data_IF_695629087971
#
_entry.id   IF_695629087971
#
_cell.length_a   1.000
_cell.length_b   1.000
_cell.length_c   1.000
_cell.angle_alpha   90.00
_cell.angle_beta   90.00
_cell.angle_gamma   90.00
#
_symmetry.space_group_name_H-M   'P 1'
#
loop_
_entity.id
_entity.type
_entity.pdbx_description
1 polymer ?
#
# COMPACT_ATOMS: atom_id res chain seq x y z
N UNK A 1 -3.81 -17.38 -10.10
CA UNK A 1 -3.32 -18.30 -9.51
C UNK A 1 -2.46 -19.52 -9.26
N UNK A 2 -1.58 -19.47 -8.63
CA UNK A 2 -0.44 -20.08 -8.58
C UNK A 2 -0.25 -21.52 -7.80
N UNK A 3 0.22 -22.70 -8.37
CA UNK A 3 0.21 -23.84 -7.57
C UNK A 3 1.79 -23.84 -6.95
N UNK A 4 2.28 -23.83 -5.78
CA UNK A 4 3.64 -24.06 -5.36
C UNK A 4 4.18 -25.25 -4.18
N UNK A 5 4.94 -25.40 -4.42
CA UNK A 5 4.82 -27.08 -3.53
C UNK A 5 6.25 -26.58 -2.45
N UNK A 6 6.25 -26.64 -1.33
CA UNK A 6 7.14 -26.14 -0.23
C UNK A 6 7.84 -27.54 0.26
N UNK A 7 9.01 -28.17 -0.07
CA UNK A 7 10.07 -28.86 0.33
C UNK A 7 10.52 -28.49 1.83
N UNK A 8 9.94 -29.50 2.59
CA UNK A 8 9.99 -29.82 4.12
C UNK A 8 9.97 -31.34 4.41
N UNK A 9 10.33 -31.86 5.39
CA UNK A 9 10.38 -33.01 5.64
C UNK A 9 9.03 -33.60 5.58
N UNK A 10 7.88 -32.38 5.81
CA UNK A 10 7.04 -33.32 4.95
C UNK A 10 6.78 -32.18 3.68
N UNK A 11 6.18 -32.94 2.50
CA UNK A 11 5.81 -31.67 1.34
C UNK A 11 4.25 -31.35 1.45
N UNK A 12 4.62 -30.05 1.88
CA UNK A 12 2.95 -29.37 2.01
C UNK A 12 2.88 -28.34 0.36
N UNK A 13 1.59 -28.81 0.07
CA UNK A 13 1.32 -27.73 -1.35
C UNK A 13 0.28 -26.70 -0.70
N UNK A 14 0.46 -25.47 -1.37
CA UNK A 14 -0.23 -24.44 -1.01
C UNK A 14 -0.40 -23.62 -3.04
N UNK A 15 -1.85 -22.94 -2.59
CA UNK A 15 -2.19 -22.03 -3.83
C UNK A 15 -1.79 -21.16 -3.45
N UNK A 16 -0.89 -19.92 -4.33
CA UNK A 16 -0.53 -18.56 -4.46
C UNK A 16 -1.23 -18.13 -5.32
N UNK A 17 -2.01 -16.86 -4.81
CA UNK A 17 -2.77 -15.91 -5.39
C UNK A 17 -1.93 -14.90 -5.84
N UNK A 18 -3.04 -14.05 -6.74
CA UNK A 18 -2.36 -13.12 -7.95
C UNK A 18 -1.24 -11.90 -7.19
N UNK A 19 -1.85 -11.43 -5.90
CA UNK A 19 -1.50 -10.77 -5.01
C UNK A 19 -0.04 -11.33 -3.66
N UNK A 20 0.27 -12.45 -3.84
CA UNK A 20 1.00 -13.74 -3.06
C UNK A 20 0.10 -13.89 -2.12
N UNK A 21 -1.02 -13.88 -1.38
CA UNK A 21 -1.54 -14.34 -0.60
C UNK A 21 -2.02 -15.71 -0.85
N UNK A 22 -1.68 -16.45 0.36
CA UNK A 22 -1.07 -18.16 0.23
C UNK A 22 -2.84 -18.86 0.96
N UNK A 23 -3.25 -19.88 0.19
CA UNK A 23 -4.34 -20.57 0.84
C UNK A 23 -3.75 -22.66 1.04
N UNK A 24 -4.58 -23.12 1.71
CA UNK A 24 -4.21 -24.60 1.45
C UNK A 24 -5.82 -25.30 0.65
N UNK A 25 -6.37 -24.35 0.74
CA UNK A 25 -7.61 -25.29 -0.68
C UNK A 25 -7.53 -24.34 -1.68
N UNK A 26 -7.78 -24.62 -2.84
CA UNK A 26 -7.32 -24.47 -4.12
C UNK A 26 -8.61 -23.92 -4.25
N UNK A 27 -9.93 -24.22 -4.26
CA UNK A 27 -11.06 -23.81 -4.22
C UNK A 27 -11.06 -21.66 -2.95
N UNK A 28 -10.72 -21.93 -1.72
CA UNK A 28 -10.84 -20.64 -1.40
C UNK A 28 -9.65 -19.58 -2.35
N UNK A 29 -8.70 -20.45 -2.65
CA UNK A 29 -7.88 -19.10 -3.84
C UNK A 29 -8.77 -18.90 -4.56
N UNK A 30 -9.11 -19.28 -5.64
CA UNK A 30 -10.28 -19.38 -6.90
C UNK A 30 -10.74 -18.28 -6.34
N UNK A 31 -11.98 -18.27 -5.58
CA UNK A 31 -12.30 -17.22 -4.98
C UNK A 31 -12.04 -15.85 -4.64
N UNK A 32 -10.90 -16.04 -3.64
CA UNK A 32 -10.03 -15.29 -3.46
C UNK A 32 -9.88 -14.33 -4.54
N UNK A 33 -9.53 -14.82 -5.87
CA UNK A 33 -8.49 -14.33 -6.71
C UNK A 33 -9.97 -13.60 -7.72
N UNK A 34 -11.05 -14.51 -7.52
CA UNK A 34 -12.31 -13.99 -8.41
C UNK A 34 -12.75 -12.54 -7.62
N UNK A 35 -11.97 -12.03 -5.75
CA UNK A 35 -12.66 -11.43 -5.61
C UNK A 35 -12.31 -9.80 -6.38
N UNK A 36 -13.26 -8.86 -5.67
CA UNK A 36 -13.09 -7.42 -6.20
C UNK A 36 -11.80 -6.80 -5.62
N UNK A 37 -11.24 -7.38 -4.25
CA UNK A 37 -10.22 -6.92 -3.79
C UNK A 37 -8.71 -7.19 -3.99
N UNK A 38 -8.95 -8.68 -4.40
CA UNK A 38 -7.56 -9.26 -5.26
C UNK A 38 -7.56 -8.84 -6.70
N UNK A 39 -8.42 -8.16 -7.14
CA UNK A 39 -8.16 -7.54 -8.26
C UNK A 39 -7.65 -6.00 -7.62
N UNK A 40 -8.05 -5.62 -7.38
CA UNK A 40 -7.28 -4.34 -6.65
C UNK A 40 -5.86 -3.98 -6.37
N UNK A 41 -5.58 -5.42 -5.43
CA UNK A 41 -4.32 -5.14 -4.85
C UNK A 41 -3.05 -5.43 -6.09
N UNK A 42 -3.76 -6.58 -6.78
CA UNK A 42 -3.45 -6.72 -8.08
C UNK A 42 -2.64 -5.40 -9.17
N UNK A 43 -3.59 -4.63 -9.07
CA UNK A 43 -2.86 -3.45 -9.75
C UNK A 43 -2.61 -2.80 -9.39
N UNK A 44 -2.58 -2.27 -7.66
CA UNK A 44 -2.18 -1.95 -7.12
C UNK A 44 -0.33 -2.13 -6.99
N UNK A 45 -0.52 -2.86 -6.63
CA UNK A 45 0.76 -4.29 -6.81
C UNK A 45 1.80 -3.46 -8.00
N UNK A 46 1.21 -3.36 -8.83
CA UNK A 46 2.44 -3.06 -10.00
C UNK A 46 2.60 -1.27 -10.38
N UNK A 47 1.92 -0.58 -9.08
CA UNK A 47 2.00 0.68 -8.92
C UNK A 47 3.04 1.28 -7.84
N UNK A 48 3.23 0.16 -7.00
CA UNK A 48 4.55 0.13 -5.86
C UNK A 48 5.83 -0.10 -6.40
N UNK A 49 6.49 0.98 -6.46
CA UNK A 49 8.13 0.96 -6.77
C UNK A 49 8.56 0.07 -5.65
N UNK A 50 8.62 0.41 -4.66
CA UNK A 50 9.48 0.30 -3.75
C UNK A 50 8.68 0.23 -2.59
N UNK A 51 8.97 -0.73 -1.65
CA UNK A 51 8.52 -0.51 0.07
C UNK A 51 9.62 0.00 1.16
N UNK A 52 9.38 0.41 1.73
CA UNK A 52 10.57 0.49 2.78
C UNK A 52 10.09 0.11 4.63
N UNK A 53 10.62 -0.18 4.51
CA UNK A 53 10.21 -1.12 6.11
C UNK A 53 10.94 -0.06 7.23
N UNK A 54 10.57 -0.87 8.20
CA UNK A 54 11.51 -0.69 9.53
C UNK A 54 13.01 -0.63 9.94
N UNK A 55 13.23 -1.64 9.12
CA UNK A 55 14.61 -2.53 8.99
C UNK A 55 15.46 -1.40 8.27
N UNK A 56 15.27 -0.47 7.32
CA UNK A 56 15.17 0.79 6.02
C UNK A 56 15.22 2.01 7.29
N UNK A 57 14.31 2.38 8.34
CA UNK A 57 14.42 3.36 8.50
C UNK A 57 14.97 2.96 10.43
N UNK A 58 15.62 2.46 10.36
CA UNK A 58 15.87 1.96 11.77
C UNK A 58 14.88 2.21 13.17
N UNK A 59 13.65 2.00 12.81
CA UNK A 59 12.71 2.35 13.83
C UNK A 59 12.48 1.50 14.50
N UNK A 60 12.88 1.28 16.00
CA UNK A 60 12.51 0.42 17.14
C UNK A 60 11.10 0.69 17.71
N UNK A 61 10.21 -0.28 17.17
CA UNK A 61 8.99 -0.53 17.81
C UNK A 61 7.96 -0.48 17.04
N UNK A 62 7.98 -0.49 15.62
CA UNK A 62 6.96 -0.57 14.82
C UNK A 62 7.00 -1.49 13.89
N UNK A 63 7.01 -3.27 14.52
CA UNK A 63 6.89 -4.05 13.50
C UNK A 63 5.80 -4.13 12.36
N UNK A 64 5.19 -3.33 12.83
CA UNK A 64 3.38 -3.41 11.71
C UNK A 64 2.96 -2.62 10.74
N UNK A 65 4.20 -1.75 10.12
CA UNK A 65 3.75 -1.07 8.81
C UNK A 65 4.86 -1.08 8.03
N UNK A 66 4.85 -1.10 6.82
CA UNK A 66 5.49 -1.07 5.85
C UNK A 66 4.99 0.38 5.18
N UNK A 67 5.81 1.35 4.76
CA UNK A 67 5.81 2.60 3.63
C UNK A 67 5.49 2.17 2.21
N UNK A 68 4.72 2.36 1.48
CA UNK A 68 4.38 1.89 -0.17
C UNK A 68 5.27 2.88 -0.91
N UNK A 69 6.12 2.76 -1.96
CA UNK A 69 6.42 4.25 -2.26
C UNK A 69 5.56 3.87 -3.96
N UNK A 70 4.69 4.83 -4.03
CA UNK A 70 3.66 4.62 -5.39
C UNK A 70 3.79 5.61 -6.78
N UNK A 71 4.03 5.35 -7.91
CA UNK A 71 4.05 6.03 -8.54
C UNK A 71 2.73 6.05 -9.66
N UNK A 72 1.88 7.36 -9.84
CA UNK A 72 1.22 7.55 -10.19
C UNK A 72 1.16 7.74 -11.84
N UNK A 73 0.88 7.09 -12.87
CA UNK A 73 1.08 7.52 -14.12
C UNK A 73 -0.10 7.71 -14.94
N UNK A 74 -1.29 7.44 -14.37
CA UNK A 74 -3.04 7.38 -15.06
C UNK A 74 -3.75 7.76 -14.33
N UNK A 75 -5.26 8.08 -15.04
CA UNK A 75 -6.26 8.63 -13.52
C UNK A 75 -6.54 7.23 -13.39
N UNK A 76 -6.61 6.69 -13.85
CA UNK A 76 -7.45 5.22 -13.44
C UNK A 76 -6.20 4.13 -12.11
N UNK A 77 -5.40 4.43 -12.05
CA UNK A 77 -4.62 4.49 -10.91
C UNK A 77 -4.72 4.99 -9.48
N UNK A 78 -5.27 6.25 -9.76
CA UNK A 78 -5.76 7.13 -8.98
C UNK A 78 -7.37 6.27 -8.46
N UNK A 79 -7.78 5.81 -9.13
CA UNK A 79 -9.28 5.33 -8.68
C UNK A 79 -8.78 4.22 -8.21
N UNK A 80 -7.87 3.03 -8.61
CA UNK A 80 -7.59 1.84 -8.01
C UNK A 80 -6.91 2.32 -6.31
N UNK A 81 -6.38 3.17 -5.83
CA UNK A 81 -5.70 3.57 -4.90
C UNK A 81 -7.07 4.11 -3.72
N UNK A 82 -7.68 4.98 -4.31
CA UNK A 82 -8.92 5.09 -3.83
C UNK A 82 -10.19 4.19 -3.36
N UNK A 83 -10.13 3.28 -4.26
CA UNK A 83 -11.26 1.85 -3.82
C UNK A 83 -10.36 1.25 -2.90
N UNK A 84 -9.27 1.11 -2.96
CA UNK A 84 -8.54 0.44 -2.35
C UNK A 84 -8.59 0.70 -0.76
N UNK A 85 -8.33 2.60 -0.82
CA UNK A 85 -8.32 2.93 0.74
C UNK A 85 -10.17 2.72 1.03
N UNK A 86 -10.96 3.04 0.45
CA UNK A 86 -12.64 2.87 0.79
C UNK A 86 -12.74 1.48 1.11
N UNK A 87 -12.69 0.05 0.79
CA UNK A 87 -12.29 -1.30 0.69
C UNK A 87 -11.44 -0.90 2.73
N UNK A 88 -10.20 -0.69 2.66
CA UNK A 88 -9.86 -0.96 4.06
C UNK A 88 -10.14 0.12 5.19
N UNK A 89 -11.15 0.87 4.82
CA UNK A 89 -11.00 2.26 6.24
C UNK A 89 -12.69 1.89 6.36
N UNK A 90 -13.26 0.98 5.36
CA UNK A 90 -15.45 0.82 5.17
C UNK A 90 -15.53 1.00 6.57
N UNK A 91 -15.44 0.53 7.89
CA UNK A 91 -15.33 0.63 9.03
C UNK A 91 -15.35 1.75 10.44
N UNK A 92 -14.57 2.54 9.27
CA UNK A 92 -14.03 3.85 9.95
C UNK A 92 -14.81 5.39 9.80
N UNK A 93 -15.12 6.48 9.98
CA UNK A 93 -15.36 7.46 8.98
C UNK A 93 -14.86 8.40 8.85
N UNK A 94 -13.84 7.51 8.02
CA UNK A 94 -12.94 8.63 7.11
C UNK A 94 -13.07 9.35 6.00
N UNK A 95 -14.65 8.86 5.73
CA UNK A 95 -14.74 9.86 4.12
C UNK A 95 -14.35 11.23 3.82
N UNK A 96 -14.29 11.91 5.51
CA UNK A 96 -13.88 13.02 5.55
C UNK A 96 -12.26 13.49 4.40
N UNK A 97 -11.50 12.21 4.44
CA UNK A 97 -10.70 12.37 3.91
C UNK A 97 -10.08 12.17 2.42
N UNK A 98 -11.53 11.65 1.83
CA UNK A 98 -11.55 10.93 0.31
C UNK A 98 -10.82 12.22 -0.72
N UNK A 99 -11.36 13.47 -0.24
CA UNK A 99 -11.57 14.39 -1.42
C UNK A 99 -10.01 15.04 -1.32
N UNK A 100 -9.39 15.12 0.19
CA UNK A 100 -8.10 15.18 0.14
C UNK A 100 -7.00 14.21 -0.24
N UNK A 101 -7.47 13.18 -0.24
CA UNK A 101 -6.39 12.15 -0.83
C UNK A 101 -6.53 12.18 -2.02
N UNK A 102 -7.46 12.56 -3.02
CA UNK A 102 -7.99 11.60 -4.29
C UNK A 102 -7.20 13.10 -4.64
N UNK A 103 -6.91 14.72 -4.43
CA UNK A 103 -6.61 15.67 -4.73
C UNK A 103 -5.15 15.66 -4.33
N UNK A 104 -4.24 15.18 -3.47
CA UNK A 104 -2.96 14.45 -3.45
C UNK A 104 -2.98 13.72 -4.31
N UNK A 105 -3.44 12.57 -4.68
CA UNK A 105 -3.27 11.85 -6.07
C UNK A 105 -2.83 12.41 -7.42
N UNK A 106 -4.29 13.49 -7.55
CA UNK A 106 -4.08 14.20 -8.54
C UNK A 106 -2.85 15.14 -8.94
N UNK A 107 -2.55 15.94 -7.92
CA UNK A 107 -1.27 17.15 -7.78
C UNK A 107 -0.43 16.06 -8.15
N UNK A 108 -0.32 14.64 -7.01
CA UNK A 108 1.26 13.76 -7.77
C UNK A 108 1.30 13.40 -9.08
N UNK A 109 0.11 12.92 -9.98
CA UNK A 109 -0.10 12.91 -11.13
C UNK A 109 0.02 13.87 -12.30
N UNK A 110 0.23 14.92 -11.58
CA UNK A 110 0.54 16.16 -12.47
C UNK A 110 2.02 16.51 -12.22
N UNK A 111 2.31 16.48 -11.41
CA UNK A 111 3.64 16.84 -10.92
C UNK A 111 4.90 16.13 -10.94
N UNK A 112 4.67 14.90 -11.63
CA UNK A 112 5.11 12.91 -11.95
C UNK A 112 6.06 12.87 -10.26
N UNK A 113 5.28 13.34 -9.40
CA UNK A 113 5.72 12.87 -7.58
C UNK A 113 4.76 11.97 -7.41
N UNK A 114 6.05 10.89 -6.07
CA UNK A 114 5.51 10.06 -5.81
C UNK A 114 4.58 10.21 -4.49
N UNK A 115 3.98 8.80 -3.99
CA UNK A 115 2.89 9.00 -3.14
C UNK A 115 3.50 7.57 -2.49
N UNK A 116 3.65 8.20 -0.79
CA UNK A 116 3.79 6.97 0.09
C UNK A 116 2.60 6.97 1.08
N UNK A 117 2.14 5.09 1.06
CA UNK A 117 0.77 4.64 1.37
C UNK A 117 1.61 3.97 2.23
N UNK A 118 1.09 3.94 3.38
CA UNK A 118 1.36 2.89 4.65
C UNK A 118 0.14 1.92 4.77
N UNK A 119 1.22 0.55 4.71
CA UNK A 119 0.16 -0.82 4.85
C UNK A 119 0.72 -1.69 6.07
N UNK A 120 0.08 -2.42 6.78
CA UNK A 120 0.21 -3.39 7.76
C UNK A 120 1.03 -4.68 6.69
N UNK A 121 2.13 -4.96 7.80
CA UNK A 121 3.00 -6.04 7.00
C UNK A 121 2.49 -7.22 7.09
N UNK A 122 1.51 -7.50 8.41
CA UNK A 122 0.79 -8.67 9.06
C UNK A 122 -0.33 -9.15 8.53
N UNK A 123 -0.77 -8.29 7.96
CA UNK A 123 -2.28 -8.07 7.53
C UNK A 123 -2.87 -7.52 6.61
N UNK A 124 -4.14 -7.22 6.43
CA UNK A 124 -5.26 -6.76 5.63
C UNK A 124 -5.63 -5.49 5.98
N UNK A 125 -5.49 -4.68 7.04
CA UNK A 125 -6.16 -3.69 7.95
C UNK A 125 -5.73 -2.27 7.71
N UNK A 126 -4.78 -1.78 7.23
CA UNK A 126 -4.30 -0.57 6.97
C UNK A 126 -3.82 -0.19 5.47
N UNK A 127 -4.40 0.60 5.30
CA UNK A 127 -3.95 0.95 3.91
C UNK A 127 -4.38 2.97 3.85
N UNK A 128 -3.02 3.44 4.38
CA UNK A 128 -3.28 5.34 4.36
C UNK A 128 -2.11 5.89 3.13
N UNK A 129 -2.94 6.53 2.68
CA UNK A 129 -2.63 7.19 1.91
C UNK A 129 -1.60 8.80 2.77
N UNK A 130 -0.29 8.42 2.95
CA UNK A 130 0.09 9.75 4.05
C UNK A 130 0.42 10.73 3.29
N UNK A 131 1.26 10.92 2.55
CA UNK A 131 2.27 12.15 1.49
C UNK A 131 2.18 12.34 0.45
N UNK A 132 2.62 12.66 -0.51
CA UNK A 132 3.57 13.18 -1.35
C UNK A 132 5.14 13.27 -0.75
N UNK A 133 5.95 12.95 -1.76
CA UNK A 133 7.19 13.33 -1.60
C UNK A 133 7.55 14.63 -1.64
N UNK A 134 7.06 15.82 -2.35
CA UNK A 134 6.70 17.05 -2.06
C UNK A 134 6.54 17.60 -0.96
N UNK A 135 5.66 16.92 -0.45
CA UNK A 135 5.26 17.02 1.01
C UNK A 135 6.04 16.49 1.90
N UNK A 136 6.44 15.99 1.96
CA UNK A 136 7.10 15.33 2.87
C UNK A 136 8.86 16.15 2.81
N UNK A 137 9.43 16.68 1.71
CA UNK A 137 10.05 17.23 1.67
C UNK A 137 10.03 19.40 2.51
N UNK A 138 8.99 19.43 1.75
CA UNK A 138 8.35 21.16 2.66
C UNK A 138 8.25 20.41 3.99
N UNK A 139 7.98 19.64 4.48
CA UNK A 139 7.62 19.08 6.29
C UNK A 139 9.16 19.36 6.59
N UNK A 140 9.81 18.73 6.05
CA UNK A 140 11.28 18.10 6.64
C UNK A 140 12.02 19.75 6.60
N UNK A 141 12.18 20.48 5.44
CA UNK A 141 12.45 21.63 5.66
C UNK A 141 12.10 22.81 6.51
N UNK A 142 11.04 22.45 6.40
CA UNK A 142 10.03 23.44 7.63
C UNK A 142 10.80 23.49 8.68
N UNK A 143 11.06 21.83 9.32
CA UNK A 143 11.33 21.74 10.68
C UNK A 143 12.26 22.14 11.11
N UNK A 144 13.71 22.00 10.00
CA UNK A 144 14.63 22.36 10.13
C UNK A 144 14.78 24.00 10.10
N UNK A 145 14.16 24.50 9.33
CA UNK A 145 14.25 26.20 9.17
C UNK A 145 13.55 26.44 10.81
N UNK A 146 12.77 26.07 10.92
CA UNK A 146 12.17 26.95 12.67
C UNK A 146 13.26 26.59 13.62
N UNK A 147 14.18 25.33 13.44
CA UNK A 147 15.16 25.22 14.58
C UNK A 147 16.11 26.23 14.73
N UNK A 148 16.70 27.10 13.29
CA UNK A 148 17.50 28.02 13.24
C UNK A 148 17.36 28.90 14.34
N UNK A 149 18.62 29.55 15.20
CA UNK A 149 17.84 30.50 16.13
C UNK A 149 18.06 31.68 15.28
N UNK A 150 17.11 32.69 15.68
CA UNK A 150 17.31 34.07 15.19
C UNK A 150 18.67 34.79 15.52
#
# INVERSE_FOLDING_TARGET
MKEITIDKTVKETWYEASDGTRFRAKEECKRYEESYKCVLLTKYKHLVINTITEYDLHQAGSEEYSLDVVKITKEEDIDTIMQLSILYNSHQNYRQYDDKNRDMCIKALKENDYIFIARDSYGDDVFYIQYSKNELIAHINSVCDAQVPA
#
